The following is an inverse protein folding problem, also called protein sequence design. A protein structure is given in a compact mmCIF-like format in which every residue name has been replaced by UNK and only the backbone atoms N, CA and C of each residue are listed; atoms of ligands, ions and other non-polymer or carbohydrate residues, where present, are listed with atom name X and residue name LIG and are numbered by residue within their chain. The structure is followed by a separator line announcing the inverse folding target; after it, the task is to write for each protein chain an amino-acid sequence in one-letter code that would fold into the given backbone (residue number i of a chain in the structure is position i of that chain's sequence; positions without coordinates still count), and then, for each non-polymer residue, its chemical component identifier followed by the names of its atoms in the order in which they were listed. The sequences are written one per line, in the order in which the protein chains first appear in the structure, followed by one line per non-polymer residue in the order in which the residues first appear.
data_IF_282541699036
#
_entry.id   IF_282541699036
#
_cell.length_a   1.000
_cell.length_b   1.000
_cell.length_c   1.000
_cell.angle_alpha   90.00
_cell.angle_beta   90.00
_cell.angle_gamma   90.00
#
_symmetry.space_group_name_H-M   'P 1'
#
loop_
_entity.id
_entity.type
_entity.pdbx_description
1 polymer ?
#
# COMPACT_ATOMS: atom_id res chain seq x y z
N UNK A 1 17.30 97.69 43.13
CA UNK A 1 16.56 98.57 41.90
C UNK A 1 17.71 98.32 40.66
N UNK A 2 16.81 97.48 39.86
CA UNK A 2 17.07 97.62 38.37
C UNK A 2 15.45 97.35 37.56
N UNK A 3 15.20 98.40 37.19
CA UNK A 3 13.90 97.79 35.78
C UNK A 3 14.69 97.50 34.67
N UNK A 4 13.77 97.27 33.87
CA UNK A 4 13.54 97.08 32.22
C UNK A 4 12.69 95.69 31.74
N UNK A 5 12.54 95.58 30.45
CA UNK A 5 11.06 95.71 30.18
C UNK A 5 10.60 94.59 29.57
N UNK A 6 9.07 95.03 29.42
CA UNK A 6 7.99 93.69 28.95
C UNK A 6 8.56 93.06 26.96
N UNK A 7 8.15 92.12 26.76
CA UNK A 7 7.52 91.87 25.40
C UNK A 7 6.19 91.58 25.18
N UNK A 8 5.20 91.98 25.01
CA UNK A 8 3.60 91.74 24.50
C UNK A 8 3.65 90.30 24.28
N UNK A 9 2.58 89.10 24.45
CA UNK A 9 2.15 87.91 24.11
C UNK A 9 0.87 88.45 22.80
N UNK A 10 1.55 88.50 21.91
CA UNK A 10 0.80 88.62 20.40
C UNK A 10 0.05 87.14 20.02
N UNK A 11 -1.74 87.66 20.01
CA UNK A 11 -2.17 86.46 19.79
C UNK A 11 -2.20 86.31 18.37
N UNK A 12 -2.54 85.15 17.64
CA UNK A 12 -3.61 84.22 16.74
C UNK A 12 -2.68 83.85 15.51
N UNK A 13 -2.75 82.96 15.40
CA UNK A 13 -3.73 82.28 14.36
C UNK A 13 -3.38 80.74 13.88
N UNK A 14 -4.35 79.63 14.44
CA UNK A 14 -4.06 78.55 13.83
C UNK A 14 -4.75 78.36 12.39
N UNK A 15 -4.22 78.10 11.49
CA UNK A 15 -4.40 77.67 9.78
C UNK A 15 -3.89 76.27 10.09
N UNK A 16 -4.80 75.78 10.37
CA UNK A 16 -4.77 74.11 10.10
C UNK A 16 -4.55 73.50 8.69
N UNK A 17 -3.83 73.41 8.44
CA UNK A 17 -3.25 72.82 6.94
C UNK A 17 -3.96 71.45 6.61
N UNK A 18 -5.36 71.36 6.37
CA UNK A 18 -5.74 69.97 6.15
C UNK A 18 -4.90 68.95 4.85
N UNK A 19 -3.73 68.56 5.06
CA UNK A 19 -3.39 67.26 4.12
C UNK A 19 -4.55 66.16 3.84
N UNK A 20 -4.86 66.51 2.46
CA UNK A 20 -5.11 64.90 2.31
C UNK A 20 -4.79 64.05 2.74
N UNK A 21 -5.27 63.11 3.52
CA UNK A 21 -4.96 61.58 4.00
C UNK A 21 -5.16 60.94 2.13
N UNK A 22 -4.29 60.68 1.74
CA UNK A 22 -3.87 59.84 0.72
C UNK A 22 -4.50 58.30 1.62
N UNK A 23 -5.55 58.17 1.59
CA UNK A 23 -6.08 56.53 1.40
C UNK A 23 -5.49 56.10 0.46
N UNK A 24 -4.50 55.18 0.56
CA UNK A 24 -3.94 54.36 -0.43
C UNK A 24 -5.54 53.30 -0.05
N UNK A 25 -6.23 53.08 -0.95
CA UNK A 25 -6.83 51.90 -1.00
C UNK A 25 -5.98 50.52 -1.16
N UNK A 26 -6.31 50.15 -0.42
CA UNK A 26 -5.22 48.72 -0.41
C UNK A 26 -6.44 48.17 -1.88
N UNK A 27 -6.61 48.55 -2.90
CA UNK A 27 -7.16 47.34 -3.99
C UNK A 27 -7.30 45.97 -3.49
N UNK A 28 -8.14 45.32 -3.10
CA UNK A 28 -8.41 44.26 -2.96
C UNK A 28 -8.42 43.75 -4.28
N UNK A 29 -7.41 43.14 -4.86
CA UNK A 29 -7.19 42.34 -5.78
C UNK A 29 -8.46 41.81 -5.87
N UNK A 30 -9.57 41.48 -6.14
CA UNK A 30 -10.43 40.73 -6.63
C UNK A 30 -9.53 39.49 -6.97
N UNK A 31 -9.52 38.64 -6.00
CA UNK A 31 -8.80 37.30 -6.37
C UNK A 31 -9.85 36.61 -7.77
N UNK A 32 -9.70 36.74 -8.73
CA UNK A 32 -10.83 35.96 -9.79
C UNK A 32 -9.73 34.72 -9.55
N UNK A 33 -9.90 33.77 -9.15
CA UNK A 33 -9.55 32.33 -8.76
C UNK A 33 -9.46 32.18 -10.16
N UNK A 34 -9.15 32.21 -11.15
CA UNK A 34 -9.47 31.15 -12.45
C UNK A 34 -9.70 30.02 -12.76
N UNK A 35 -10.75 29.10 -12.91
CA UNK A 35 -10.58 28.25 -13.48
C UNK A 35 -9.17 27.33 -14.06
N UNK A 36 -8.59 26.43 -13.06
CA UNK A 36 -7.35 25.55 -13.33
C UNK A 36 -7.79 25.18 -14.55
N UNK A 37 -6.83 25.78 -15.66
CA UNK A 37 -6.03 25.07 -17.12
C UNK A 37 -6.33 23.38 -17.57
N UNK A 38 -7.55 23.64 -18.34
CA UNK A 38 -7.57 22.00 -18.96
C UNK A 38 -6.20 20.99 -18.95
N UNK A 39 -5.21 21.77 -19.48
CA UNK A 39 -4.19 20.90 -19.59
C UNK A 39 -3.35 20.58 -18.63
N UNK A 40 -3.77 21.62 -17.16
CA UNK A 40 -2.66 20.70 -15.98
C UNK A 40 -4.31 19.41 -15.35
N UNK A 41 -5.14 19.95 -15.54
CA UNK A 41 -6.25 18.86 -15.26
C UNK A 41 -6.32 17.38 -15.48
N UNK A 42 -6.32 17.66 -17.23
CA UNK A 42 -6.09 16.48 -18.28
C UNK A 42 -5.40 15.53 -17.78
N UNK A 43 -6.23 14.02 -17.27
CA UNK A 43 -5.52 12.84 -17.42
C UNK A 43 -4.68 12.96 -15.48
N UNK A 44 -4.86 14.19 -14.65
CA UNK A 44 -4.34 13.92 -13.39
C UNK A 44 -4.29 12.70 -12.80
N UNK A 45 -5.32 11.65 -13.08
CA UNK A 45 -5.28 10.29 -12.20
C UNK A 45 -3.73 9.51 -12.73
N UNK A 46 -3.60 9.51 -14.01
CA UNK A 46 -2.02 8.88 -14.80
C UNK A 46 -1.26 8.89 -14.24
N UNK A 47 -1.24 10.84 -14.27
CA UNK A 47 0.06 11.75 -14.30
C UNK A 47 0.69 11.87 -12.39
N UNK A 48 -0.42 12.01 -11.74
CA UNK A 48 -0.20 12.14 -9.90
C UNK A 48 1.06 12.06 -9.51
N UNK A 49 1.23 10.26 -9.56
CA UNK A 49 2.13 9.62 -8.92
C UNK A 49 3.67 10.30 -9.66
N UNK A 50 3.77 10.13 -11.14
CA UNK A 50 4.78 10.54 -11.36
C UNK A 50 4.92 12.34 -11.66
N UNK A 51 4.19 12.90 -11.04
CA UNK A 51 4.39 14.89 -10.42
C UNK A 51 4.78 15.02 -9.78
N UNK A 52 6.58 15.66 -10.39
CA UNK A 52 7.46 16.16 -9.12
C UNK A 52 6.54 16.81 -7.89
N UNK A 53 6.89 16.61 -6.18
CA UNK A 53 6.19 16.73 -5.42
C UNK A 53 5.90 18.59 -5.61
N UNK A 54 6.74 19.06 -5.75
CA UNK A 54 6.30 20.84 -5.79
C UNK A 54 4.93 21.12 -6.47
N UNK A 55 4.76 20.33 -7.67
CA UNK A 55 3.96 20.97 -8.54
C UNK A 55 2.73 20.01 -8.05
N UNK A 56 2.68 18.41 -7.06
CA UNK A 56 1.15 18.27 -6.99
C UNK A 56 1.02 19.01 -5.54
N UNK A 57 2.21 19.74 -4.67
CA UNK A 57 2.03 20.79 -3.46
C UNK A 57 0.44 22.04 -4.44
N UNK A 58 1.72 22.41 -5.52
CA UNK A 58 1.12 23.87 -6.08
C UNK A 58 -0.60 23.31 -6.61
N UNK A 59 -0.38 22.04 -7.25
CA UNK A 59 -2.07 22.11 -7.83
C UNK A 59 -2.85 21.72 -6.94
N UNK A 60 -2.56 21.08 -5.53
CA UNK A 60 -3.13 20.61 -4.25
C UNK A 60 -3.69 22.08 -4.02
N UNK A 61 -2.84 23.07 -3.72
CA UNK A 61 -3.19 24.51 -3.13
C UNK A 61 -4.43 24.91 -4.02
N UNK A 62 -3.85 25.51 -4.88
CA UNK A 62 -5.20 25.70 -5.97
C UNK A 62 -6.37 25.10 -6.19
N UNK A 63 -6.52 23.89 -6.57
CA UNK A 63 -7.67 22.97 -6.38
C UNK A 63 -7.97 23.65 -4.70
N UNK A 64 -7.84 23.72 -4.06
CA UNK A 64 -8.49 23.95 -2.18
C UNK A 64 -8.40 25.64 -2.07
N UNK A 65 -7.82 25.84 -3.59
CA UNK A 65 -8.28 27.57 -2.84
C UNK A 65 -9.97 27.85 -4.04
N UNK A 66 -9.83 27.10 -5.62
CA UNK A 66 -11.02 27.18 -6.23
C UNK A 66 -12.09 26.55 -4.99
N UNK A 67 -12.10 25.47 -4.44
CA UNK A 67 -13.35 25.29 -3.24
C UNK A 67 -13.37 25.62 -2.30
N UNK A 68 -12.89 26.94 -2.10
CA UNK A 68 -13.43 28.00 -0.99
C UNK A 68 -14.34 28.60 -1.68
N UNK A 69 -14.60 28.74 -3.36
CA UNK A 69 -15.54 29.54 -3.68
C UNK A 69 -17.06 28.60 -4.36
N UNK A 70 -17.91 29.39 -4.72
CA UNK A 70 -19.30 28.73 -5.30
C UNK A 70 -18.77 27.40 -6.24
N UNK A 71 -19.16 26.15 -5.69
CA UNK A 71 -19.22 25.01 -6.04
C UNK A 71 -20.07 24.44 -7.67
N UNK A 72 -21.07 25.62 -7.71
CA UNK A 72 -21.38 25.59 -9.13
C UNK A 72 -21.03 26.05 -10.48
N UNK A 73 -19.46 26.86 -10.12
CA UNK A 73 -18.88 27.39 -10.53
C UNK A 73 -17.44 26.79 -11.28
N UNK A 74 -17.23 25.68 -9.91
CA UNK A 74 -16.48 24.22 -10.32
C UNK A 74 -16.11 23.84 -11.72
N UNK A 75 -15.60 23.37 -12.44
CA UNK A 75 -15.42 22.42 -13.75
C UNK A 75 -15.65 21.19 -13.40
N UNK A 76 -16.50 20.52 -14.32
CA UNK A 76 -16.24 19.24 -13.52
C UNK A 76 -15.16 18.18 -13.62
N UNK A 77 -14.17 18.50 -14.48
CA UNK A 77 -12.65 18.51 -14.19
C UNK A 77 -11.96 18.82 -13.11
N UNK A 78 -12.50 19.77 -12.66
CA UNK A 78 -11.64 19.84 -11.41
C UNK A 78 -12.63 19.21 -10.56
N UNK A 79 -13.64 18.78 -10.25
CA UNK A 79 -14.67 18.26 -9.34
C UNK A 79 -14.34 17.09 -9.34
N UNK A 80 -13.75 16.14 -10.52
CA UNK A 80 -13.21 14.76 -10.81
C UNK A 80 -11.96 14.26 -10.31
N UNK A 81 -10.45 15.97 -10.13
CA UNK A 81 -9.42 16.25 -10.26
C UNK A 81 -9.72 15.70 -8.33
N UNK A 82 -10.06 17.23 -7.59
CA UNK A 82 -10.08 17.02 -6.46
C UNK A 82 -10.89 15.72 -6.03
N UNK A 83 -11.80 15.29 -6.27
CA UNK A 83 -12.45 13.47 -5.52
C UNK A 83 -10.75 12.92 -6.11
N UNK A 84 -10.29 12.75 -6.78
CA UNK A 84 -9.31 11.62 -7.38
C UNK A 84 -7.95 12.27 -6.36
N UNK A 85 -7.58 13.38 -6.28
CA UNK A 85 -6.79 13.65 -5.58
C UNK A 85 -6.73 13.55 -3.88
N UNK A 86 -8.11 13.49 -3.35
CA UNK A 86 -8.30 13.38 -1.55
C UNK A 86 -8.62 11.96 -1.86
N UNK A 87 -9.04 11.16 -2.05
CA UNK A 87 -9.64 9.25 -2.28
C UNK A 87 -9.67 8.76 -3.52
N UNK A 88 -8.30 8.88 -4.27
CA UNK A 88 -7.79 8.23 -5.47
C UNK A 88 -6.85 6.90 -4.22
N UNK A 89 -5.99 5.86 -5.38
CA UNK A 89 -5.68 4.70 -4.67
C UNK A 89 -4.05 5.29 -4.99
N UNK A 90 -3.59 6.41 -4.55
CA UNK A 90 -2.32 6.44 -4.48
C UNK A 90 -1.82 7.23 -2.49
N UNK A 91 -0.35 7.49 -2.58
CA UNK A 91 0.16 7.37 -1.61
C UNK A 91 -0.23 6.19 -0.87
N UNK A 92 -0.70 6.83 0.83
CA UNK A 92 -0.88 5.65 1.89
C UNK A 92 -2.30 5.05 1.17
N UNK A 93 -2.92 4.90 0.61
CA UNK A 93 -3.78 4.02 -0.17
C UNK A 93 -3.63 3.25 -1.78
N UNK A 94 -2.01 3.21 -2.24
CA UNK A 94 -1.73 2.82 -3.06
C UNK A 94 -1.91 1.32 -3.46
N UNK A 95 -2.57 0.88 -5.00
CA UNK A 95 -2.74 -0.63 -4.84
C UNK A 95 -1.46 -1.19 -5.51
N UNK A 96 -1.53 -2.27 -4.77
CA UNK A 96 -0.31 -3.34 -5.35
C UNK A 96 0.33 -2.79 -7.08
N UNK A 97 1.23 -2.78 -7.46
CA UNK A 97 2.01 -2.74 -8.63
C UNK A 97 1.04 -4.03 -9.56
N UNK A 98 0.51 -3.86 -10.92
CA UNK A 98 0.09 -4.59 -11.83
C UNK A 98 0.92 -5.40 -11.70
N UNK A 99 0.90 -7.05 -11.90
CA UNK A 99 0.74 -8.28 -11.58
C UNK A 99 2.05 -8.73 -11.02
N UNK A 100 2.07 -8.03 -9.29
CA UNK A 100 2.39 -8.61 -8.06
C UNK A 100 2.17 -10.02 -7.80
N UNK A 101 0.89 -9.92 -7.84
CA UNK A 101 0.38 -11.57 -7.53
C UNK A 101 1.18 -12.56 -8.49
N UNK A 102 1.45 -12.59 -9.49
CA UNK A 102 1.96 -13.37 -10.38
C UNK A 102 2.99 -13.68 -9.91
N UNK A 103 4.37 -12.58 -9.78
CA UNK A 103 5.31 -12.34 -9.32
C UNK A 103 5.58 -12.69 -7.87
N UNK A 104 4.33 -12.88 -6.80
CA UNK A 104 4.11 -13.82 -5.36
C UNK A 104 4.38 -15.36 -5.95
N UNK A 105 3.37 -15.77 -6.59
CA UNK A 105 3.17 -16.99 -6.88
C UNK A 105 4.53 -17.79 -7.68
N UNK A 106 4.64 -17.15 -8.85
CA UNK A 106 6.12 -17.60 -9.31
C UNK A 106 7.59 -18.12 -8.18
N UNK A 107 7.48 -16.76 -6.86
CA UNK A 107 8.40 -16.94 -6.23
C UNK A 107 7.91 -18.25 -5.15
N UNK A 108 6.96 -17.95 -5.07
CA UNK A 108 6.42 -19.21 -3.86
C UNK A 108 6.94 -20.75 -4.09
N UNK A 109 6.46 -20.83 -5.83
CA UNK A 109 6.51 -22.05 -6.88
C UNK A 109 8.11 -22.34 -6.51
N UNK A 110 9.08 -21.85 -7.03
CA UNK A 110 10.32 -21.57 -6.90
C UNK A 110 11.08 -21.72 -5.73
N UNK A 111 10.74 -20.84 -4.71
CA UNK A 111 11.13 -21.61 -3.66
C UNK A 111 10.70 -22.89 -2.92
N UNK A 112 9.02 -23.71 -3.04
CA UNK A 112 8.92 -25.02 -3.02
C UNK A 112 9.93 -26.12 -4.08
N UNK A 113 10.18 -25.61 -5.63
CA UNK A 113 10.91 -26.57 -6.01
C UNK A 113 12.49 -26.57 -5.54
N UNK A 114 12.66 -25.20 -5.18
CA UNK A 114 14.33 -25.07 -5.14
C UNK A 114 14.07 -26.38 -3.42
N UNK A 115 13.28 -26.10 -2.74
CA UNK A 115 13.67 -27.07 -1.31
C UNK A 115 13.34 -28.34 -1.29
N UNK A 116 12.73 -28.57 -2.08
CA UNK A 116 12.39 -29.94 -2.69
C UNK A 116 13.79 -30.34 -3.58
N UNK A 117 14.67 -29.41 -4.09
CA UNK A 117 15.46 -29.95 -5.16
C UNK A 117 16.70 -30.76 -4.03
N UNK A 118 16.96 -29.48 -3.01
CA UNK A 118 17.37 -29.81 -2.00
C UNK A 118 17.60 -30.55 -0.87
N UNK A 119 16.22 -31.65 -0.49
CA UNK A 119 15.89 -32.25 0.05
C UNK A 119 16.32 -33.82 -0.88
N UNK A 120 15.45 -33.76 -2.13
CA UNK A 120 15.79 -34.71 -2.89
C UNK A 120 17.67 -35.10 -3.06
N UNK A 121 18.36 -33.98 -3.21
CA UNK A 121 19.16 -34.21 -3.19
C UNK A 121 20.44 -34.79 -1.97
N UNK A 122 19.50 -34.49 -0.96
CA UNK A 122 20.07 -35.11 0.47
C UNK A 122 19.95 -36.20 0.56
N UNK A 123 18.71 -36.61 0.18
CA UNK A 123 18.10 -37.83 0.45
C UNK A 123 18.47 -39.49 -0.67
N UNK A 124 18.58 -38.64 -2.18
CA UNK A 124 19.99 -39.65 -2.80
C UNK A 124 21.28 -39.61 -2.40
N UNK A 125 21.91 -39.28 -1.45
CA UNK A 125 23.13 -39.54 -1.26
C UNK A 125 22.72 -40.32 0.58
N UNK A 126 21.51 -40.50 1.11
CA UNK A 126 21.62 -41.19 2.21
C UNK A 126 21.63 -42.95 1.81
N UNK A 127 21.81 -43.33 3.31
CA UNK A 127 22.23 -45.31 3.52
C UNK A 127 20.98 -45.29 3.06
N UNK A 128 20.98 -46.79 2.21
CA UNK A 128 20.24 -47.97 2.02
C UNK A 128 19.26 -47.86 2.98
N UNK A 129 17.45 -48.24 2.94
CA UNK A 129 16.60 -48.57 3.73
C UNK A 129 17.31 -50.04 4.47
N UNK A 130 16.35 -50.26 5.71
CA UNK A 130 17.05 -51.13 6.29
C UNK A 130 16.58 -52.48 5.89
N UNK A 131 17.15 -53.51 5.73
CA UNK A 131 16.42 -55.02 5.42
C UNK A 131 14.86 -55.23 5.68
N UNK A 132 14.01 -54.67 6.73
CA UNK A 132 12.97 -55.37 7.52
C UNK A 132 12.03 -54.19 6.40
N UNK A 133 12.69 -52.84 5.44
CA UNK A 133 11.67 -52.28 4.72
C UNK A 133 11.64 -52.99 3.06
N UNK A 134 11.06 -53.99 3.11
CA UNK A 134 11.11 -54.47 1.73
C UNK A 134 9.66 -55.26 2.09
N UNK A 135 9.29 -55.15 0.56
CA UNK A 135 7.69 -56.31 0.79
C UNK A 135 7.17 -57.50 1.16
N UNK A 136 9.03 -58.35 1.31
CA UNK A 136 8.83 -59.62 1.58
C UNK A 136 8.58 -60.15 3.15
N UNK A 137 9.17 -59.24 3.71
CA UNK A 137 9.31 -58.78 5.02
C UNK A 137 8.05 -58.35 5.70
N UNK A 138 7.52 -57.54 5.06
CA UNK A 138 6.67 -56.88 5.59
C UNK A 138 4.70 -58.07 5.56
N UNK A 139 5.26 -58.74 4.15
CA UNK A 139 4.52 -59.71 4.20
C UNK A 139 4.47 -61.10 5.07
N UNK A 140 5.67 -61.08 5.39
CA UNK A 140 5.82 -62.13 6.86
C UNK A 140 5.54 -61.35 8.14
N UNK A 141 5.54 -60.34 8.24
CA UNK A 141 5.32 -59.41 9.83
C UNK A 141 3.70 -59.86 9.46
N UNK A 142 2.77 -59.56 8.60
CA UNK A 142 1.54 -59.69 8.35
C UNK A 142 0.92 -61.01 8.74
N UNK A 143 1.95 -62.05 8.23
CA UNK A 143 1.04 -63.23 8.27
C UNK A 143 1.85 -63.75 9.61
N UNK A 144 2.57 -63.02 10.45
CA UNK A 144 3.28 -63.06 12.10
C UNK A 144 1.92 -62.83 12.75
N UNK A 145 1.35 -61.22 12.32
CA UNK A 145 0.36 -60.89 13.19
C UNK A 145 -1.04 -61.27 13.06
N UNK A 146 -1.04 -62.04 11.71
CA UNK A 146 -2.39 -62.80 11.67
C UNK A 146 -2.46 -63.86 12.72
N UNK A 147 -1.48 -64.76 12.45
CA UNK A 147 -1.11 -65.86 13.40
C UNK A 147 -1.05 -65.87 14.90
N UNK A 148 -0.66 -64.17 15.63
CA UNK A 148 -1.18 -63.84 16.88
C UNK A 148 -2.38 -63.15 16.96
N UNK A 149 -3.07 -63.27 15.97
CA UNK A 149 -4.59 -62.48 16.54
C UNK A 149 -4.26 -61.07 16.78
N UNK A 150 -2.98 -60.42 16.08
CA UNK A 150 -2.81 -58.99 16.30
C UNK A 150 -3.97 -58.23 15.68
N UNK A 151 -4.81 -56.93 16.44
CA UNK A 151 -5.60 -56.24 16.22
C UNK A 151 -7.24 -56.48 15.52
N UNK A 152 -7.77 -57.85 16.34
CA UNK A 152 -8.86 -58.54 15.71
C UNK A 152 -9.93 -57.94 15.78
N UNK A 153 -10.07 -56.33 16.17
CA UNK A 153 -11.64 -55.64 15.83
C UNK A 153 -11.73 -54.79 14.69
N UNK A 154 -10.36 -54.41 14.44
CA UNK A 154 -10.12 -53.54 13.29
C UNK A 154 -8.87 -53.13 12.41
N UNK A 155 -8.12 -54.28 12.87
CA UNK A 155 -6.94 -54.25 12.05
C UNK A 155 -6.80 -55.82 10.89
N UNK A 156 -5.13 -56.09 10.86
CA UNK A 156 -5.21 -57.18 10.36
C UNK A 156 -6.12 -58.32 10.20
N UNK A 157 -6.34 -58.81 11.63
CA UNK A 157 -6.86 -60.04 12.09
C UNK A 157 -8.04 -59.75 12.52
N UNK A 158 -8.91 -58.10 11.98
CA UNK A 158 -10.45 -58.72 11.90
C UNK A 158 -11.17 -59.40 10.58
N UNK A 159 -12.54 -59.82 11.15
CA UNK A 159 -13.55 -60.45 10.36
C UNK A 159 -13.40 -59.83 9.00
N UNK A 160 -13.15 -59.80 7.62
CA UNK A 160 -13.86 -58.91 6.58
C UNK A 160 -12.27 -57.84 6.10
N UNK A 161 -11.53 -58.01 6.96
CA UNK A 161 -10.11 -56.86 6.45
C UNK A 161 -9.86 -57.36 4.76
N UNK A 162 -9.77 -56.19 4.29
CA UNK A 162 -9.39 -56.30 2.87
C UNK A 162 -8.19 -55.12 2.09
N UNK A 163 -7.53 -54.28 2.99
CA UNK A 163 -5.97 -53.93 3.11
C UNK A 163 -4.53 -54.68 3.14
N UNK A 164 -3.79 -54.07 2.75
CA UNK A 164 -2.49 -54.19 2.38
C UNK A 164 -1.85 -54.93 3.88
N UNK A 165 -1.98 -54.31 5.12
CA UNK A 165 -1.39 -54.29 6.11
C UNK A 165 -0.67 -53.55 6.35
N UNK A 166 0.67 -54.23 6.82
CA UNK A 166 1.96 -53.47 6.75
C UNK A 166 2.78 -53.08 5.86
N UNK A 167 2.34 -53.62 4.57
CA UNK A 167 3.40 -53.63 3.18
C UNK A 167 2.98 -51.92 2.98
N UNK A 168 4.58 -51.09 2.90
CA UNK A 168 4.62 -50.07 2.53
C UNK A 168 5.64 -49.86 1.46
N UNK A 169 6.59 -50.72 1.58
CA UNK A 169 7.81 -50.92 0.36
C UNK A 169 7.36 -51.51 -0.35
N UNK A 170 8.87 -51.00 -1.74
CA UNK A 170 8.16 -51.79 -3.02
C UNK A 170 9.29 -53.57 -2.61
N UNK A 171 8.88 -54.24 -3.59
CA UNK A 171 9.86 -55.68 -3.71
C UNK A 171 11.23 -55.48 -3.64
N UNK A 172 12.10 -56.44 -2.76
CA UNK A 172 13.52 -56.69 -2.63
C UNK A 172 14.04 -56.96 -4.04
N UNK A 173 13.39 -57.59 -5.08
CA UNK A 173 13.75 -58.02 -6.29
C UNK A 173 13.50 -56.92 -7.72
N UNK A 174 13.49 -55.45 -7.05
CA UNK A 174 12.89 -54.65 -8.34
C UNK A 174 14.07 -53.85 -8.94
#
# INVERSE_FOLDING_TARGET
MLRTPASAALRKAAVRAARPSTTVALGCRAATTHAISNPTLANIEKRWEGLPMQEQAELWMALRDRMKESWTELTVQEKKAAYWIAFGPHGPRALPPPGEGKKVALYTFFGLGLSFAIFATMRAFAKPPPSTMTKEWQEATNEFLIAQKSDPLTGISSEGYSGKGHVQSPSSKA
#
